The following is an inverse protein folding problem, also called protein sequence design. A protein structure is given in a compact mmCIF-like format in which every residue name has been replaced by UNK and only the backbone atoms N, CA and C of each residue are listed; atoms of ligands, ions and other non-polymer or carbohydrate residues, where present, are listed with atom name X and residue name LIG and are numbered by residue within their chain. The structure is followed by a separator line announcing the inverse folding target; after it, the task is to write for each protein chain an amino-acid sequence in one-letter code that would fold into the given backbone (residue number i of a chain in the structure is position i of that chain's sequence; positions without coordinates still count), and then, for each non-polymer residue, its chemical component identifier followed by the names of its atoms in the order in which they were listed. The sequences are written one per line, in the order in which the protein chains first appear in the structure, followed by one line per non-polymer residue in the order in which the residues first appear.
data_IF_722388408707
#
_entry.id   IF_722388408707
#
_cell.length_a   1.000
_cell.length_b   1.000
_cell.length_c   1.000
_cell.angle_alpha   90.00
_cell.angle_beta   90.00
_cell.angle_gamma   90.00
#
_symmetry.space_group_name_H-M   'P 1'
#
loop_
_entity.id
_entity.type
_entity.pdbx_description
1 polymer ?
#
# COMPACT_ATOMS: atom_id res chain seq x y z
N UNK A 1 0.82 -3.34 12.04
CA UNK A 1 1.33 -2.90 10.80
C UNK A 1 1.22 -1.68 10.44
N UNK A 2 1.11 -0.86 9.15
CA UNK A 2 1.32 -0.14 8.57
C UNK A 2 1.61 -0.15 7.24
N UNK A 3 0.83 0.85 6.12
CA UNK A 3 0.89 0.36 4.82
C UNK A 3 0.75 2.12 4.53
N UNK A 4 1.30 2.89 3.43
CA UNK A 4 0.95 4.03 2.91
C UNK A 4 0.86 3.54 1.19
N UNK A 5 -0.67 4.47 1.27
CA UNK A 5 -1.05 4.61 -0.02
C UNK A 5 -0.98 5.84 -0.85
N UNK A 6 -0.77 6.65 -2.08
CA UNK A 6 -0.65 7.72 -2.22
C UNK A 6 -2.20 7.53 -3.61
N UNK A 7 -3.26 8.42 -3.46
CA UNK A 7 -4.32 9.01 -4.70
C UNK A 7 -4.05 10.23 -5.19
N UNK A 8 -3.87 9.91 -6.80
CA UNK A 8 -3.28 11.44 -7.40
C UNK A 8 -5.21 11.50 -7.87
N UNK A 9 -5.55 12.97 -7.88
CA UNK A 9 -7.05 13.70 -7.77
C UNK A 9 -6.61 14.54 -8.86
N UNK A 10 -6.85 13.71 -10.11
CA UNK A 10 -6.94 14.54 -11.92
C UNK A 10 -7.33 15.80 -11.68
N UNK A 11 -8.75 15.79 -11.29
CA UNK A 11 -9.55 17.52 -10.80
C UNK A 11 -9.00 18.62 -10.50
N UNK A 12 -8.08 18.39 -9.14
CA UNK A 12 -7.75 19.48 -8.38
C UNK A 12 -5.71 19.69 -8.63
N UNK A 13 -5.43 18.66 -9.14
CA UNK A 13 -3.72 18.36 -9.19
C UNK A 13 -3.06 18.15 -7.68
N UNK A 14 -3.90 17.43 -6.98
CA UNK A 14 -3.18 17.22 -6.16
C UNK A 14 -2.80 15.77 -5.47
N UNK A 15 -1.77 15.24 -4.62
CA UNK A 15 -1.59 14.02 -4.17
C UNK A 15 -2.30 13.68 -2.33
N UNK A 16 -2.87 12.88 -2.14
CA UNK A 16 -3.17 12.30 -1.12
C UNK A 16 -2.80 11.36 -0.77
N UNK A 17 -1.60 11.54 0.36
CA UNK A 17 -1.79 10.33 0.98
C UNK A 17 -2.38 9.63 2.18
N UNK A 18 -2.75 8.86 1.72
CA UNK A 18 -2.96 7.93 3.19
C UNK A 18 -2.50 7.09 3.74
N UNK A 19 -2.84 6.78 5.13
CA UNK A 19 -1.84 5.92 6.11
C UNK A 19 -2.90 4.34 6.76
N UNK A 20 -2.97 3.61 6.05
CA UNK A 20 -3.15 2.21 6.64
C UNK A 20 -2.59 1.79 7.94
N UNK A 21 -3.39 1.34 9.27
CA UNK A 21 -2.81 1.03 10.22
C UNK A 21 -3.58 0.40 11.21
N UNK A 22 -3.03 -1.01 11.26
CA UNK A 22 -3.47 -1.79 12.64
C UNK A 22 -2.74 -2.02 13.71
N UNK A 23 -3.15 -1.44 15.30
CA UNK A 23 -2.80 -1.75 16.39
C UNK A 23 -3.36 -2.61 16.85
N UNK A 24 -2.16 -3.73 17.95
CA UNK A 24 -2.69 -4.09 18.87
C UNK A 24 -2.80 -3.26 20.36
N UNK A 25 -4.56 -3.61 20.45
CA UNK A 25 -4.63 -2.95 22.11
C UNK A 25 -5.19 -3.68 23.15
N UNK A 26 -4.89 -3.15 24.19
CA UNK A 26 -5.63 -3.89 25.39
C UNK A 26 -7.20 -4.18 24.98
N UNK A 27 -7.74 -5.32 25.98
CA UNK A 27 -8.81 -6.03 26.04
C UNK A 27 -9.90 -4.49 26.32
N UNK A 28 -10.54 -3.93 25.64
CA UNK A 28 -11.58 -2.90 26.61
C UNK A 28 -11.07 -1.55 26.13
N UNK A 29 -9.81 -1.44 25.21
CA UNK A 29 -9.49 -0.05 24.56
C UNK A 29 -11.04 0.78 23.76
N UNK A 30 -11.79 0.01 22.99
CA UNK A 30 -12.93 0.92 23.26
C UNK A 30 -13.93 0.92 24.04
N UNK A 31 -13.71 0.59 25.15
CA UNK A 31 -14.74 0.75 26.19
C UNK A 31 -14.22 1.80 27.29
N UNK A 32 -13.38 2.86 26.71
CA UNK A 32 -13.18 3.83 27.72
C UNK A 32 -11.70 4.10 28.27
N UNK A 33 -11.37 2.39 28.23
CA UNK A 33 -9.87 2.97 28.79
C UNK A 33 -8.92 2.61 28.03
N UNK A 34 -8.84 3.77 28.19
CA UNK A 34 -7.01 4.62 27.64
C UNK A 34 -7.29 4.87 26.04
N UNK A 35 -8.93 4.81 25.75
CA UNK A 35 -9.55 5.25 24.04
C UNK A 35 -8.74 6.50 23.42
N UNK A 36 -8.43 6.63 22.73
CA UNK A 36 -8.09 7.73 21.84
C UNK A 36 -9.48 8.01 21.14
N UNK A 37 -10.01 9.35 21.23
CA UNK A 37 -11.18 9.78 20.39
C UNK A 37 -10.20 10.06 18.95
N UNK A 38 -11.60 10.14 18.37
CA UNK A 38 -11.10 10.75 16.92
C UNK A 38 -10.19 11.95 16.69
N UNK A 39 -10.63 12.63 17.67
CA UNK A 39 -10.22 14.23 17.76
C UNK A 39 -9.09 13.97 18.11
N UNK A 40 -8.66 13.77 19.26
CA UNK A 40 -7.14 13.51 20.02
C UNK A 40 -6.16 12.92 18.66
N UNK A 41 -6.87 11.84 17.80
CA UNK A 41 -5.94 11.09 17.24
C UNK A 41 -5.74 12.32 16.06
N UNK A 42 -6.88 13.05 15.79
CA UNK A 42 -6.28 13.94 14.55
C UNK A 42 -5.11 15.65 14.97
N UNK A 43 -5.74 15.58 15.93
CA UNK A 43 -4.38 16.71 17.04
C UNK A 43 -3.49 16.26 16.95
N UNK A 44 -3.24 15.11 17.23
CA UNK A 44 -1.83 14.34 17.43
C UNK A 44 -1.81 14.04 16.14
N UNK A 45 -1.51 13.56 14.75
CA UNK A 45 -1.29 14.03 13.90
C UNK A 45 -1.07 14.91 13.19
N UNK A 46 -2.17 15.63 13.34
CA UNK A 46 -1.52 17.46 12.16
C UNK A 46 -0.57 17.46 13.17
N UNK A 47 -0.03 17.75 14.85
CA UNK A 47 0.94 18.43 15.34
C UNK A 47 2.11 17.57 15.05
N UNK A 48 2.55 16.10 14.89
CA UNK A 48 3.59 15.36 14.84
C UNK A 48 3.99 15.33 13.70
N UNK A 49 2.96 15.69 12.13
CA UNK A 49 3.07 16.29 11.11
C UNK A 49 3.55 17.35 10.69
N UNK A 50 2.92 18.78 11.70
CA UNK A 50 3.15 19.71 11.49
C UNK A 50 2.22 20.02 9.89
N UNK A 51 0.82 19.87 9.96
CA UNK A 51 0.19 19.87 8.80
C UNK A 51 -0.63 21.09 9.61
N UNK A 52 -0.78 22.13 7.87
CA UNK A 52 -1.22 23.68 8.14
C UNK A 52 -3.16 22.96 7.94
N UNK A 53 -3.29 22.20 7.72
CA UNK A 53 -4.77 21.31 8.02
C UNK A 53 -5.19 20.42 8.92
N UNK A 54 -6.58 20.07 9.21
CA UNK A 54 -7.47 19.32 10.02
C UNK A 54 -7.31 17.94 9.35
N UNK A 55 -6.08 16.90 9.17
CA UNK A 55 -6.26 15.54 8.57
C UNK A 55 -7.86 14.84 8.78
N UNK A 56 -8.01 13.51 8.05
CA UNK A 56 -8.88 13.00 8.46
C UNK A 56 -8.82 11.55 9.15
N UNK A 57 -8.85 11.30 10.33
CA UNK A 57 -8.91 9.73 10.41
C UNK A 57 -10.15 9.28 10.67
N UNK A 58 -10.05 7.83 10.48
CA UNK A 58 -11.10 7.02 10.86
C UNK A 58 -10.59 5.78 11.55
N UNK A 59 -11.30 5.43 13.06
CA UNK A 59 -10.46 4.48 13.91
C UNK A 59 -11.41 3.58 14.39
N UNK A 60 -11.77 2.30 13.96
CA UNK A 60 -12.54 1.45 14.23
C UNK A 60 -12.10 0.31 15.29
N UNK A 61 -13.06 -0.73 15.62
CA UNK A 61 -12.43 -2.17 16.07
C UNK A 61 -12.56 -2.55 14.98
N UNK A 62 -11.69 -3.95 14.70
CA UNK A 62 -11.77 -4.73 13.21
C UNK A 62 -12.61 -5.85 13.76
N UNK A 63 -13.79 -5.73 13.35
CA UNK A 63 -14.65 -6.76 13.19
C UNK A 63 -14.78 -8.03 11.99
N UNK A 64 -14.62 -8.98 12.05
CA UNK A 64 -14.42 -9.74 10.49
C UNK A 64 -13.08 -9.65 10.14
N UNK A 65 -12.49 -10.21 9.77
CA UNK A 65 -11.02 -10.67 10.06
C UNK A 65 -10.35 -10.41 8.26
N UNK A 66 -11.36 -10.51 7.71
CA UNK A 66 -10.45 -10.33 6.19
C UNK A 66 -10.20 -9.54 5.00
N UNK A 67 -11.56 -8.05 5.38
CA UNK A 67 -11.64 -6.86 4.66
C UNK A 67 -10.85 -6.28 5.11
N UNK A 68 -10.33 -6.06 6.43
CA UNK A 68 -9.78 -4.99 7.12
C UNK A 68 -8.01 -5.71 6.39
N UNK A 69 -7.77 -6.65 6.53
CA UNK A 69 -6.64 -6.78 6.42
C UNK A 69 -6.06 -7.29 5.04
N UNK A 70 -7.21 -7.24 4.06
CA UNK A 70 -7.45 -6.93 2.56
C UNK A 70 -6.95 -5.48 2.36
N UNK A 71 -7.59 -4.81 2.79
CA UNK A 71 -7.20 -3.20 2.78
C UNK A 71 -6.02 -2.99 3.05
N UNK A 72 -5.31 -3.47 3.54
CA UNK A 72 -3.66 -3.41 3.93
C UNK A 72 -2.90 -3.63 2.92
N UNK A 73 -3.11 -4.72 2.17
CA UNK A 73 -2.38 -5.61 1.22
C UNK A 73 -2.72 -5.10 -0.27
N UNK A 74 -3.08 -3.61 0.07
CA UNK A 74 -3.04 -2.64 -1.38
C UNK A 74 -2.23 -2.13 -1.93
N UNK A 75 -2.34 -1.72 -3.10
CA UNK A 75 -1.01 -1.21 -3.33
C UNK A 75 -0.70 0.35 -2.67
N UNK A 76 0.79 1.04 -3.28
CA UNK A 76 1.09 2.24 -2.75
C UNK A 76 0.51 3.18 -3.27
N UNK A 77 0.22 2.24 -4.83
CA UNK A 77 -0.47 3.69 -6.04
C UNK A 77 -1.90 3.48 -6.24
N UNK A 78 -2.51 4.05 -6.59
CA UNK A 78 -4.05 4.01 -7.67
C UNK A 78 -3.60 4.25 -8.67
N UNK A 79 -2.64 3.31 -9.46
CA UNK A 79 -2.38 3.71 -11.00
C UNK A 79 -3.48 4.04 -12.42
N UNK A 80 -4.89 3.44 -12.08
CA UNK A 80 -5.85 3.72 -13.05
C UNK A 80 -6.37 5.06 -12.89
N UNK A 81 -6.07 5.83 -11.76
CA UNK A 81 -6.82 7.47 -11.67
C UNK A 81 -5.84 8.01 -12.66
N UNK A 82 -4.12 7.36 -12.92
CA UNK A 82 -3.12 8.10 -13.88
C UNK A 82 -3.50 7.63 -15.35
N UNK A 83 -4.16 6.76 -15.85
CA UNK A 83 -4.55 5.68 -17.17
C UNK A 83 -5.72 6.69 -17.68
N UNK A 84 -6.35 7.41 -17.22
CA UNK A 84 -7.47 8.05 -18.15
C UNK A 84 -6.73 9.54 -18.32
N UNK A 85 -5.31 9.90 -17.73
CA UNK A 85 -5.20 11.84 -17.89
C UNK A 85 -4.28 11.60 -19.58
N UNK A 86 -4.52 12.98 -19.69
CA UNK A 86 -3.16 12.95 -21.28
C UNK A 86 -1.93 12.36 -20.83
N UNK A 87 -1.15 12.24 -21.83
CA UNK A 87 0.23 11.89 -21.40
C UNK A 87 1.26 12.67 -20.75
N UNK A 88 1.33 13.68 -20.83
CA UNK A 88 2.13 14.44 -20.73
C UNK A 88 2.01 14.59 -18.79
N UNK A 89 0.54 14.92 -18.37
CA UNK A 89 0.14 14.97 -17.07
C UNK A 89 0.35 13.20 -16.41
N UNK A 90 -0.01 12.16 -17.04
CA UNK A 90 0.19 11.35 -16.64
C UNK A 90 1.88 11.28 -15.96
N UNK A 91 2.40 11.60 -17.13
CA UNK A 91 4.42 11.24 -16.75
C UNK A 91 4.74 12.05 -15.91
N UNK A 92 4.59 13.31 -15.50
CA UNK A 92 4.70 14.32 -14.58
C UNK A 92 4.05 13.64 -13.10
N UNK A 93 2.68 13.20 -13.21
CA UNK A 93 1.77 12.92 -12.04
C UNK A 93 2.86 11.52 -11.43
N UNK A 94 3.19 10.94 -12.56
CA UNK A 94 4.24 9.27 -12.33
C UNK A 94 5.16 9.71 -11.34
N UNK A 95 6.26 10.87 -12.44
CA UNK A 95 7.49 11.01 -12.27
C UNK A 95 7.16 11.83 -10.40
N UNK A 96 6.25 12.37 -10.32
CA UNK A 96 6.36 12.98 -8.99
C UNK A 96 6.11 12.15 -7.51
N UNK A 97 4.94 11.15 -8.49
CA UNK A 97 5.16 9.82 -6.76
C UNK A 97 5.94 9.06 -6.88
N UNK A 98 7.26 8.41 -8.30
CA UNK A 98 8.05 8.21 -8.10
C UNK A 98 8.79 8.93 -7.16
N UNK A 99 9.18 10.19 -7.31
CA UNK A 99 10.24 10.74 -6.46
C UNK A 99 9.78 10.78 -5.06
N UNK A 100 8.73 10.96 -4.74
CA UNK A 100 7.86 10.77 -3.48
C UNK A 100 7.76 9.56 -2.97
N UNK A 101 8.12 8.35 -3.22
CA UNK A 101 8.12 7.19 -2.70
C UNK A 101 9.77 6.55 -2.69
N UNK A 102 10.12 6.88 -3.53
CA UNK A 102 11.81 6.12 -4.29
C UNK A 102 12.12 6.14 -2.89
N UNK A 103 13.28 4.96 -2.40
CA UNK A 103 13.38 4.63 -0.99
C UNK A 103 12.84 4.92 0.27
N UNK A 104 11.48 5.06 -0.01
CA UNK A 104 10.91 5.07 1.10
C UNK A 104 10.36 3.45 1.57
N UNK A 105 10.41 3.47 2.98
CA UNK A 105 9.60 2.56 3.53
C UNK A 105 7.64 2.26 3.87
N UNK A 106 7.46 2.12 2.58
CA UNK A 106 5.46 2.45 2.28
C UNK A 106 4.76 1.01 3.30
N UNK A 107 5.41 -0.01 3.50
CA UNK A 107 4.69 -1.17 4.23
C UNK A 107 5.45 -1.27 5.13
N UNK A 108 5.44 -1.55 6.60
CA UNK A 108 6.00 -2.26 7.32
C UNK A 108 5.17 -2.66 8.73
N UNK A 109 5.67 -4.01 8.89
CA UNK A 109 5.30 -5.17 10.10
C UNK A 109 5.95 -4.58 11.50
N UNK A 110 5.20 -4.51 12.66
CA UNK A 110 5.63 -4.32 13.35
C UNK A 110 5.01 -5.48 14.51
N UNK A 111 5.70 -5.06 15.73
CA UNK A 111 4.85 -6.21 17.28
C UNK A 111 4.90 -7.56 16.54
N UNK A 112 3.36 -7.86 16.90
CA UNK A 112 3.20 -9.48 16.71
C UNK A 112 2.94 -9.84 14.97
N UNK A 113 2.78 -9.00 13.65
CA UNK A 113 3.03 -8.75 12.91
C UNK A 113 4.44 -9.22 12.07
N UNK A 114 5.28 -8.36 12.97
CA UNK A 114 6.92 -8.93 12.38
C UNK A 114 6.90 -10.40 12.77
N UNK A 115 6.65 -10.84 14.04
CA UNK A 115 6.88 -12.10 14.03
C UNK A 115 6.28 -13.02 13.46
N UNK A 116 5.36 -12.80 13.16
CA UNK A 116 4.31 -13.90 11.97
C UNK A 116 4.65 -13.95 10.67
N UNK A 117 5.04 -12.44 10.08
CA UNK A 117 5.75 -12.36 9.10
C UNK A 117 6.80 -13.70 8.85
N UNK A 118 7.91 -13.40 9.84
CA UNK A 118 9.28 -13.84 10.21
C UNK A 118 9.06 -15.06 10.04
N UNK A 119 7.92 -16.15 10.90
CA UNK A 119 7.53 -17.55 10.62
C UNK A 119 6.70 -17.72 9.67
N UNK A 120 5.84 -17.15 8.65
CA UNK A 120 5.40 -17.45 7.74
C UNK A 120 6.81 -17.12 6.32
N UNK A 121 7.74 -16.93 6.66
CA UNK A 121 9.05 -16.49 5.71
C UNK A 121 8.83 -15.86 4.58
N UNK A 122 7.38 -15.17 5.15
CA UNK A 122 7.63 -13.78 3.86
C UNK A 122 8.56 -12.90 3.81
N UNK A 123 9.34 -12.93 2.13
CA UNK A 123 10.57 -11.98 1.98
C UNK A 123 10.10 -10.58 2.55
N UNK A 124 11.59 -9.96 2.19
CA UNK A 124 11.10 -8.15 2.88
C UNK A 124 10.22 -7.69 1.44
N UNK A 125 9.37 -7.21 1.81
CA UNK A 125 8.19 -6.45 0.68
C UNK A 125 8.71 -5.60 -0.14
N UNK A 126 9.75 -4.68 0.27
CA UNK A 126 10.26 -4.09 -0.88
C UNK A 126 11.91 -4.06 -1.61
N UNK A 127 12.41 -5.69 -0.95
CA UNK A 127 13.67 -5.65 -1.13
C UNK A 127 13.82 -7.49 -1.35
N UNK A 128 12.58 -7.86 -1.22
CA UNK A 128 12.60 -9.76 -1.31
C UNK A 128 13.26 -9.85 -3.06
N UNK A 129 13.54 -10.81 -2.70
CA UNK A 129 13.78 -12.23 -3.87
C UNK A 129 12.33 -12.82 -4.62
N UNK A 130 12.46 -11.56 -5.25
CA UNK A 130 10.94 -12.59 -6.32
C UNK A 130 11.14 -13.67 -7.12
N UNK A 131 12.47 -14.20 -7.37
CA UNK A 131 13.23 -15.04 -8.29
C UNK A 131 13.28 -16.63 -7.91
N UNK A 132 13.27 -16.17 -6.44
CA UNK A 132 13.49 -17.61 -6.01
C UNK A 132 12.39 -17.67 -4.51
N UNK A 133 11.17 -17.92 -5.34
CA UNK A 133 9.87 -17.71 -4.11
C UNK A 133 9.47 -18.90 -3.59
N UNK A 134 10.01 -20.25 -4.10
CA UNK A 134 9.83 -21.85 -3.91
C UNK A 134 11.49 -21.94 -3.10
N UNK A 135 11.04 -22.62 -1.70
CA UNK A 135 12.62 -23.68 -1.52
C UNK A 135 12.69 -24.49 -2.98
N UNK A 136 13.62 -25.20 -2.97
CA UNK A 136 14.00 -25.85 -4.24
C UNK A 136 13.06 -27.19 -4.33
N UNK A 137 11.76 -27.03 -4.55
CA UNK A 137 11.80 -28.60 -4.83
C UNK A 137 12.12 -28.63 -6.03
N UNK A 138 13.20 -29.64 -6.04
CA UNK A 138 13.74 -30.07 -7.54
C UNK A 138 12.40 -30.66 -8.30
N UNK A 139 12.10 -30.13 -8.78
CA UNK A 139 10.88 -30.77 -9.94
C UNK A 139 10.78 -29.37 -11.11
N UNK A 140 11.68 -30.16 -12.26
CA UNK A 140 11.58 -29.16 -13.93
C UNK A 140 10.68 -29.39 -13.81
N UNK A 141 9.94 -27.91 -14.33
CA UNK A 141 9.00 -27.30 -14.96
C UNK A 141 8.93 -26.35 -16.11
N UNK A 142 8.64 -26.98 -17.26
CA UNK A 142 8.70 -27.24 -18.46
C UNK A 142 8.19 -25.42 -18.66
N UNK A 143 8.18 -24.24 -18.29
CA UNK A 143 7.75 -22.87 -18.60
C UNK A 143 7.80 -22.78 -20.22
N UNK A 144 6.21 -23.02 -20.59
CA UNK A 144 6.70 -22.58 -21.96
C UNK A 144 6.45 -20.94 -22.34
N UNK A 145 7.56 -20.30 -22.70
CA UNK A 145 7.32 -19.11 -22.80
C UNK A 145 6.77 -18.62 -23.93
N UNK A 146 5.42 -18.37 -24.28
CA UNK A 146 4.79 -17.46 -25.04
C UNK A 146 4.82 -15.67 -24.98
N UNK A 147 5.90 -15.87 -26.37
CA UNK A 147 6.06 -14.64 -26.43
C UNK A 147 5.22 -13.58 -27.13
N UNK A 148 4.29 -12.89 -26.80
CA UNK A 148 2.74 -11.69 -26.88
C UNK A 148 3.91 -10.43 -27.33
N UNK A 149 3.63 -10.35 -28.53
CA UNK A 149 4.02 -9.27 -29.74
C UNK A 149 3.39 -8.04 -29.45
N UNK A 150 3.21 -6.97 -29.16
CA UNK A 150 2.10 -6.04 -28.95
C UNK A 150 2.07 -4.90 -30.22
N UNK A 151 0.86 -5.36 -31.30
CA UNK A 151 1.55 -4.74 -32.74
C UNK A 151 0.09 -3.40 -33.13
N UNK A 152 0.70 -2.70 -32.96
CA UNK A 152 0.33 -1.10 -32.69
C UNK A 152 -0.75 -0.59 -33.77
N UNK A 153 -0.57 -0.92 -34.64
CA UNK A 153 -1.17 -0.55 -36.11
C UNK A 153 -2.62 -1.46 -36.58
N UNK A 154 -2.52 -2.59 -36.09
CA UNK A 154 -3.80 -3.33 -36.04
C UNK A 154 -4.13 -3.97 -34.52
N UNK A 155 -3.79 -3.24 -33.60
CA UNK A 155 -3.80 -2.95 -32.10
C UNK A 155 -4.79 -4.16 -31.38
N UNK A 156 -3.43 -5.36 -31.88
CA UNK A 156 -3.94 -6.75 -31.34
C UNK A 156 -2.43 -7.34 -30.65
N UNK A 157 -2.72 -8.33 -30.02
CA UNK A 157 -1.65 -9.08 -29.55
C UNK A 157 -1.42 -10.44 -30.77
N UNK A 158 -0.02 -10.66 -30.75
CA UNK A 158 0.57 -11.75 -31.98
C UNK A 158 0.89 -12.27 -30.77
N UNK A 159 0.22 -14.29 -31.00
CA UNK A 159 1.16 -15.05 -30.28
C UNK A 159 2.62 -15.75 -30.74
#
# INVERSE_FOLDING_TARGET
MKAVEITYNAVQDTYHPHIHAIFAVRPGYFNKVGYLTRKAWRDLWQDVMKLDYSPQVDVRAISGREKAVAEMAKYPVKTADLLTLDLNTAALALLTLYRAMHGRRLVTFGGQFREIARKLRLDDVENGDLIHVDDEAAGFNPVALVLFKYHARVGLYIC
#
